data_IF_554154003515
#
_entry.id   IF_554154003515
#
_cell.length_a   1.000
_cell.length_b   1.000
_cell.length_c   1.000
_cell.angle_alpha   90.00
_cell.angle_beta   90.00
_cell.angle_gamma   90.00
#
_symmetry.space_group_name_H-M   'P 1'
#
loop_
_entity.id
_entity.type
_entity.pdbx_description
1 polymer ?
#
# COMPACT_ATOMS: atom_id res chain seq x y z
N UNK A 1 33.20 -31.26 -21.18
CA UNK A 1 32.46 -30.60 -20.47
C UNK A 1 32.38 -29.14 -19.49
N UNK A 2 31.44 -28.85 -19.16
CA UNK A 2 31.12 -27.40 -18.54
C UNK A 2 31.91 -27.46 -16.79
N UNK A 3 32.78 -26.56 -16.77
CA UNK A 3 33.64 -26.85 -15.22
C UNK A 3 32.84 -26.20 -14.64
N UNK A 4 32.30 -25.12 -14.52
CA UNK A 4 30.71 -24.08 -14.03
C UNK A 4 29.74 -23.79 -14.59
N UNK A 5 28.71 -23.65 -13.97
CA UNK A 5 27.24 -22.71 -14.70
C UNK A 5 26.99 -21.39 -13.69
N UNK A 6 27.21 -20.14 -13.66
CA UNK A 6 27.34 -19.51 -12.77
C UNK A 6 26.03 -18.13 -13.26
N UNK A 7 24.86 -18.06 -12.22
CA UNK A 7 24.38 -16.97 -12.19
C UNK A 7 24.14 -16.24 -11.02
N UNK A 8 24.36 -14.68 -11.84
CA UNK A 8 24.66 -13.53 -10.49
C UNK A 8 22.63 -13.12 -10.52
N UNK A 9 21.75 -13.76 -9.08
CA UNK A 9 21.23 -14.00 -9.14
C UNK A 9 20.79 -11.90 -8.03
N UNK A 10 19.84 -11.95 -7.20
CA UNK A 10 19.67 -11.21 -6.08
C UNK A 10 19.34 -11.58 -5.57
N UNK A 11 19.25 -11.55 -4.01
CA UNK A 11 18.50 -11.61 -2.73
C UNK A 11 17.26 -11.47 -2.43
N UNK A 12 16.85 -9.75 -3.51
CA UNK A 12 15.76 -9.49 -3.42
C UNK A 12 14.36 -10.75 -4.11
N UNK A 13 15.49 -11.41 -4.88
CA UNK A 13 14.29 -12.90 -5.26
C UNK A 13 13.61 -13.72 -4.06
N UNK A 14 14.36 -13.68 -2.87
CA UNK A 14 14.02 -14.60 -1.50
C UNK A 14 13.74 -12.80 -0.63
N UNK A 15 14.08 -11.92 -0.48
CA UNK A 15 13.30 -10.92 0.49
C UNK A 15 12.85 -10.48 -0.21
N UNK A 16 12.26 -10.14 -1.16
CA UNK A 16 11.52 -9.13 -1.54
C UNK A 16 12.16 -8.10 -1.89
N UNK A 17 11.83 -6.85 -2.30
CA UNK A 17 11.80 -5.55 -2.13
C UNK A 17 10.63 -4.31 -2.46
N UNK A 18 10.32 -3.58 -2.33
CA UNK A 18 9.35 -2.81 -2.50
C UNK A 18 9.68 -2.51 -3.43
N UNK A 19 8.90 -2.40 -5.00
CA UNK A 19 9.18 -1.51 -6.80
C UNK A 19 10.11 -2.65 -7.39
N UNK A 20 10.31 -3.54 -6.43
CA UNK A 20 10.98 -4.36 -7.35
C UNK A 20 10.36 -5.69 -7.95
N UNK A 21 9.17 -5.61 -8.21
CA UNK A 21 8.62 -7.18 -8.79
C UNK A 21 9.24 -7.68 -9.79
N UNK A 22 9.39 -7.33 -10.65
CA UNK A 22 9.98 -7.97 -12.52
C UNK A 22 11.33 -8.06 -12.01
N UNK A 23 12.16 -7.08 -11.33
CA UNK A 23 13.59 -7.90 -11.24
C UNK A 23 13.80 -8.74 -9.97
N UNK A 24 12.71 -8.90 -9.10
CA UNK A 24 12.81 -10.21 -8.07
C UNK A 24 12.05 -11.51 -9.30
N UNK A 25 11.43 -11.67 -10.05
CA UNK A 25 10.83 -12.18 -10.73
C UNK A 25 11.66 -12.90 -11.50
N UNK A 26 12.37 -11.91 -12.39
CA UNK A 26 14.02 -12.59 -13.30
C UNK A 26 15.01 -13.39 -12.54
N UNK A 27 15.15 -12.44 -11.22
CA UNK A 27 16.11 -13.33 -10.42
C UNK A 27 15.59 -14.58 -10.08
N UNK A 28 14.48 -15.13 -9.40
CA UNK A 28 13.70 -16.32 -9.45
C UNK A 28 13.87 -16.99 -9.99
N UNK A 29 13.65 -16.69 -11.27
CA UNK A 29 13.22 -17.18 -12.29
C UNK A 29 15.28 -18.03 -13.01
N UNK A 30 15.89 -17.37 -12.42
CA UNK A 30 17.41 -17.65 -12.20
C UNK A 30 17.90 -18.81 -11.32
N UNK A 31 17.38 -18.41 -10.27
CA UNK A 31 17.10 -19.58 -8.83
C UNK A 31 16.63 -20.98 -9.25
N UNK A 32 15.71 -20.52 -10.05
CA UNK A 32 15.04 -22.30 -10.64
C UNK A 32 15.69 -22.87 -11.74
N UNK A 33 16.02 -22.17 -12.50
CA UNK A 33 17.03 -22.53 -13.33
C UNK A 33 18.33 -23.48 -13.04
N UNK A 34 19.23 -22.78 -12.36
CA UNK A 34 20.20 -23.33 -11.57
C UNK A 34 20.09 -24.13 -10.77
N UNK A 35 18.84 -24.74 -10.15
CA UNK A 35 18.10 -25.72 -9.20
C UNK A 35 17.72 -26.78 -10.26
N UNK A 36 16.98 -26.94 -10.97
CA UNK A 36 16.79 -27.56 -12.34
C UNK A 36 18.30 -28.33 -13.06
N UNK A 37 18.75 -27.13 -13.40
CA UNK A 37 20.34 -27.99 -13.93
C UNK A 37 21.05 -29.14 -13.39
N UNK A 38 20.95 -28.53 -11.81
CA UNK A 38 21.20 -29.56 -10.45
C UNK A 38 20.14 -31.08 -10.84
N UNK A 39 19.38 -30.65 -10.72
CA UNK A 39 18.49 -32.13 -10.36
C UNK A 39 18.73 -32.87 -11.77
N UNK A 40 19.28 -32.41 -12.96
CA UNK A 40 19.04 -33.11 -13.94
C UNK A 40 21.07 -33.25 -13.97
N UNK A 41 21.84 -33.32 -13.04
CA UNK A 41 22.77 -33.84 -13.00
C UNK A 41 24.30 -33.15 -13.59
N UNK A 42 23.48 -31.44 -13.75
CA UNK A 42 24.65 -30.38 -14.73
C UNK A 42 24.67 -29.37 -13.74
N UNK A 43 25.97 -29.10 -14.22
CA UNK A 43 26.65 -27.93 -13.41
C UNK A 43 25.60 -26.89 -13.25
N UNK A 44 25.44 -26.16 -12.07
CA UNK A 44 24.50 -25.07 -11.45
C UNK A 44 24.45 -24.41 -10.50
N UNK A 45 24.48 -23.45 -10.38
CA UNK A 45 25.00 -22.02 -9.34
C UNK A 45 24.65 -21.04 -9.55
N UNK A 46 23.46 -20.57 -8.86
CA UNK A 46 22.65 -19.06 -8.57
C UNK A 46 22.98 -18.70 -7.39
N UNK A 47 23.79 -17.72 -7.68
CA UNK A 47 24.28 -16.53 -6.03
C UNK A 47 23.46 -15.76 -6.04
N UNK A 48 22.64 -15.77 -4.89
CA UNK A 48 21.84 -14.28 -4.69
C UNK A 48 22.26 -13.40 -3.67
N UNK A 49 22.78 -12.25 -4.56
CA UNK A 49 23.52 -11.28 -4.13
C UNK A 49 23.12 -10.13 -3.33
N UNK A 50 23.34 -10.00 -2.11
CA UNK A 50 23.28 -8.33 -1.61
C UNK A 50 23.07 -7.53 -2.35
N UNK A 51 23.60 -5.89 -1.47
CA UNK A 51 23.83 -4.79 -2.11
C UNK A 51 25.80 -5.08 -1.82
N UNK A 52 26.27 -4.24 -2.91
CA UNK A 52 27.57 -4.27 -3.07
C UNK A 52 27.68 -2.26 -2.75
N UNK A 53 29.00 -2.13 -2.18
CA UNK A 53 29.47 -1.01 -1.87
C UNK A 53 29.47 -0.46 -2.82
N UNK A 54 30.42 -0.71 -4.15
CA UNK A 54 30.58 0.02 -5.26
C UNK A 54 29.42 0.14 -5.68
N UNK A 55 28.83 1.09 -5.91
CA UNK A 55 27.82 1.87 -7.29
C UNK A 55 28.25 1.64 -8.48
N UNK A 56 28.65 0.16 -9.03
CA UNK A 56 28.76 -0.09 -10.57
C UNK A 56 28.02 -0.39 -11.26
N UNK A 57 27.60 -0.37 -12.58
CA UNK A 57 26.36 -0.70 -13.41
C UNK A 57 25.07 -0.60 -12.32
N UNK A 58 24.34 -1.59 -11.88
CA UNK A 58 23.15 -1.75 -11.60
C UNK A 58 22.88 -1.04 -10.48
N UNK A 59 23.56 -1.02 -9.21
CA UNK A 59 23.27 -0.30 -8.22
C UNK A 59 23.97 1.28 -8.06
N UNK A 60 24.53 1.50 -9.43
CA UNK A 60 24.63 3.31 -9.88
C UNK A 60 23.60 4.02 -10.20
N UNK A 61 22.31 3.62 -9.79
CA UNK A 61 20.52 4.23 -9.92
C UNK A 61 20.51 4.59 -8.41
N UNK A 62 20.59 3.52 -7.23
CA UNK A 62 20.36 4.04 -5.83
C UNK A 62 20.73 5.18 -5.42
N UNK A 63 19.82 5.91 -5.18
CA UNK A 63 19.98 6.96 -4.61
C UNK A 63 20.73 6.65 -3.25
N UNK A 64 21.35 7.86 -2.46
CA UNK A 64 21.72 7.97 -0.91
C UNK A 64 20.21 7.57 -0.29
N UNK A 65 19.13 8.13 -0.39
CA UNK A 65 17.77 7.15 0.71
C UNK A 65 17.65 6.32 0.38
N UNK A 66 17.64 5.36 -0.92
CA UNK A 66 17.58 3.69 -1.22
C UNK A 66 18.96 3.03 -0.54
N UNK A 67 20.07 3.80 -0.29
CA UNK A 67 20.86 3.03 0.32
C UNK A 67 21.02 3.02 1.82
N UNK A 68 20.44 4.35 2.71
CA UNK A 68 20.00 4.69 3.90
C UNK A 68 18.70 3.75 4.53
N UNK A 69 18.15 3.41 3.37
CA UNK A 69 16.87 2.74 3.67
C UNK A 69 17.43 1.34 4.00
N UNK A 70 17.78 0.81 3.24
CA UNK A 70 18.76 -0.34 3.34
C UNK A 70 19.72 -0.79 4.23
N UNK A 71 20.18 0.08 4.48
CA UNK A 71 21.24 0.28 5.84
C UNK A 71 20.49 0.15 7.16
N UNK A 72 18.80 0.47 7.04
CA UNK A 72 18.25 0.48 8.27
C UNK A 72 17.14 -0.86 8.55
N UNK A 73 17.67 -1.12 7.10
CA UNK A 73 16.62 -2.98 7.35
C UNK A 73 17.31 -3.95 7.96
N UNK A 74 19.09 -3.82 8.33
CA UNK A 74 19.95 -4.17 8.41
C UNK A 74 20.81 -5.26 7.04
N UNK A 75 20.77 -5.18 6.64
CA UNK A 75 21.68 -5.50 5.18
C UNK A 75 22.46 -4.33 4.59
N UNK A 76 24.26 -4.49 5.04
CA UNK A 76 25.01 -3.99 5.26
C UNK A 76 25.64 -4.33 3.74
N UNK A 77 26.03 -2.98 3.21
CA UNK A 77 26.74 -3.63 1.90
C UNK A 77 28.23 -4.22 2.00
N UNK A 78 28.12 -5.11 0.82
CA UNK A 78 29.43 -6.27 0.40
C UNK A 78 30.28 -5.20 0.29
N UNK A 79 31.73 -5.00 0.53
CA UNK A 79 33.05 -4.55 0.16
C UNK A 79 33.16 -5.87 -1.49
N UNK A 80 34.00 -5.30 -2.64
CA UNK A 80 34.81 -6.16 -3.23
C UNK A 80 35.15 -7.79 -2.46
N UNK A 81 36.11 -7.26 -1.89
CA UNK A 81 37.04 -8.45 -1.09
C UNK A 81 35.58 -9.32 -0.36
N UNK A 82 34.98 -8.93 0.02
CA UNK A 82 33.98 -9.74 0.99
C UNK A 82 33.39 -10.28 -0.50
N UNK A 83 32.73 -9.60 -1.37
CA UNK A 83 32.17 -11.05 -2.61
C UNK A 83 33.10 -11.46 -3.19
N UNK A 84 33.81 -11.29 -3.27
CA UNK A 84 34.74 -12.41 -3.84
C UNK A 84 35.30 -13.39 -3.18
N UNK A 85 35.09 -13.19 -1.47
CA UNK A 85 35.68 -14.44 -0.43
C UNK A 85 33.76 -15.37 -0.52
N UNK A 86 33.01 -14.49 -0.73
CA UNK A 86 31.68 -15.12 -1.01
C UNK A 86 31.56 -15.58 -1.97
N UNK A 87 31.74 -15.68 -3.16
CA UNK A 87 31.87 -16.26 -5.07
C UNK A 87 32.71 -17.58 -4.23
N UNK A 88 33.94 -17.53 -4.25
CA UNK A 88 34.67 -18.62 -3.76
C UNK A 88 34.11 -19.49 -2.81
N UNK A 89 33.78 -18.75 -1.65
CA UNK A 89 32.54 -20.30 -0.55
C UNK A 89 31.46 -20.44 -1.35
N UNK A 90 31.14 -19.74 -2.27
CA UNK A 90 30.12 -20.61 -3.17
C UNK A 90 30.01 -21.54 -3.87
N UNK A 91 31.24 -21.05 -5.06
CA UNK A 91 31.91 -22.15 -5.81
C UNK A 91 32.39 -23.49 -5.44
N UNK A 92 32.63 -23.26 -3.74
CA UNK A 92 33.39 -24.76 -3.36
C UNK A 92 32.24 -25.28 -2.49
N UNK A 93 30.94 -24.84 -2.32
CA UNK A 93 29.72 -25.26 -1.52
C UNK A 93 29.17 -26.16 -2.62
N UNK A 94 28.09 -27.22 -2.46
CA UNK A 94 27.51 -28.16 -2.58
C UNK A 94 25.70 -27.09 -3.12
N UNK A 95 25.87 -26.16 -2.37
CA UNK A 95 24.53 -25.95 -2.47
C UNK A 95 23.94 -25.12 -3.71
N UNK A 96 22.88 -25.08 -4.32
CA UNK A 96 22.45 -24.65 -5.97
C UNK A 96 22.50 -22.82 -5.98
N UNK A 97 21.80 -22.74 -4.70
CA UNK A 97 21.16 -21.34 -4.26
C UNK A 97 21.23 -20.57 -3.00
N UNK A 98 22.98 -20.35 -2.84
CA UNK A 98 23.72 -19.96 -1.82
C UNK A 98 23.23 -18.13 -1.76
N UNK A 99 22.43 -17.56 -0.33
CA UNK A 99 22.40 -16.13 -0.61
C UNK A 99 23.66 -15.79 0.38
N UNK A 100 24.22 -14.44 -0.86
CA UNK A 100 25.83 -13.87 -0.05
C UNK A 100 25.10 -12.45 0.30
N UNK A 101 24.93 -12.32 1.69
CA UNK A 101 24.63 -11.41 2.09
C UNK A 101 25.56 -10.48 3.46
N UNK A 102 25.66 -9.48 3.69
CA UNK A 102 26.12 -9.02 5.16
C UNK A 102 25.31 -8.55 5.84
N UNK A 103 24.51 -9.29 6.93
CA UNK A 103 24.01 -8.99 7.72
C UNK A 103 23.73 -8.51 9.40
N UNK A 104 23.89 -7.61 9.38
CA UNK A 104 24.32 -6.72 10.79
C UNK A 104 22.66 -7.36 11.70
N UNK A 105 22.55 -8.42 12.34
CA UNK A 105 21.53 -8.93 13.40
C UNK A 105 21.09 -7.91 14.47
N UNK A 106 22.20 -7.11 14.82
CA UNK A 106 21.73 -5.91 15.61
C UNK A 106 20.80 -4.64 15.21
N UNK A 107 21.12 -4.47 14.00
CA UNK A 107 20.55 -3.68 13.07
C UNK A 107 19.38 -4.12 12.82
N UNK A 108 19.57 -5.57 12.51
CA UNK A 108 18.06 -5.83 12.14
C UNK A 108 16.93 -6.40 13.18
N UNK A 109 17.50 -6.34 14.45
CA UNK A 109 16.96 -6.02 15.67
C UNK A 109 16.13 -5.14 16.02
N UNK A 110 16.83 -3.79 15.43
CA UNK A 110 16.67 -2.48 16.08
C UNK A 110 15.79 -2.01 15.14
N UNK A 111 16.11 -2.49 14.18
CA UNK A 111 14.76 -2.09 12.92
C UNK A 111 13.66 -2.46 13.10
N UNK A 112 13.50 -3.50 13.73
CA UNK A 112 12.45 -4.38 13.54
C UNK A 112 11.06 -3.59 14.36
N UNK A 113 10.15 -3.17 13.28
CA UNK A 113 9.01 -2.09 13.98
C UNK A 113 8.03 -3.63 14.25
N UNK A 114 6.81 -2.84 14.71
CA UNK A 114 5.66 -3.67 15.57
C UNK A 114 5.74 -5.22 15.00
N UNK A 115 5.87 -5.36 13.68
CA UNK A 115 5.84 -6.47 13.02
C UNK A 115 6.98 -7.46 13.29
N UNK A 116 8.20 -6.99 14.47
CA UNK A 116 9.27 -7.89 14.46
C UNK A 116 10.34 -8.02 13.47
N UNK A 117 11.12 -8.94 13.54
CA UNK A 117 11.92 -9.03 12.47
C UNK A 117 11.61 -10.15 11.29
N UNK A 118 11.34 -9.95 9.76
CA UNK A 118 10.98 -10.62 8.97
C UNK A 118 11.15 -11.74 9.04
N UNK A 119 10.11 -13.10 8.86
CA UNK A 119 10.02 -14.77 9.53
C UNK A 119 11.03 -15.49 8.97
N UNK A 120 11.81 -15.26 8.20
CA UNK A 120 12.75 -15.63 6.66
C UNK A 120 14.27 -14.97 7.95
N UNK A 121 13.92 -13.87 8.37
CA UNK A 121 15.21 -13.85 8.99
C UNK A 121 15.51 -14.00 10.42
N UNK A 122 14.24 -14.14 11.54
CA UNK A 122 14.31 -14.52 12.34
C UNK A 122 15.15 -15.19 13.67
N UNK A 123 15.28 -16.74 12.82
CA UNK A 123 16.50 -17.38 13.32
C UNK A 123 17.48 -16.72 13.16
N UNK A 124 18.48 -15.87 12.18
CA UNK A 124 19.78 -15.58 12.06
C UNK A 124 19.75 -14.16 13.25
N UNK A 125 18.61 -13.63 13.09
CA UNK A 125 18.42 -12.44 14.77
C UNK A 125 18.75 -12.89 15.81
N UNK A 126 18.86 -14.07 16.29
CA UNK A 126 19.31 -14.83 17.73
C UNK A 126 18.08 -15.63 18.01
N UNK A 127 17.33 -16.53 17.47
CA UNK A 127 16.23 -17.14 17.79
C UNK A 127 15.14 -16.79 18.62
N UNK A 128 14.39 -17.72 18.93
CA UNK A 128 12.81 -17.61 18.93
C UNK A 128 12.77 -16.50 20.46
N UNK A 129 12.10 -15.06 20.25
CA UNK A 129 12.22 -13.89 21.02
C UNK A 129 11.07 -15.18 21.56
N UNK A 130 10.66 -15.15 22.81
CA UNK A 130 9.35 -15.26 23.50
C UNK A 130 8.28 -14.17 23.37
N UNK A 131 7.36 -14.60 22.72
CA UNK A 131 6.04 -13.66 22.69
C UNK A 131 6.02 -13.06 23.75
N UNK A 132 6.28 -11.87 23.93
CA UNK A 132 5.80 -11.01 24.68
C UNK A 132 4.21 -11.11 23.98
N UNK A 133 3.52 -11.17 24.80
CA UNK A 133 1.81 -11.03 23.76
C UNK A 133 1.88 -9.82 23.29
N UNK A 134 1.63 -10.40 21.89
CA UNK A 134 1.02 -9.13 21.22
C UNK A 134 0.29 -8.12 21.90
N UNK A 135 0.44 -7.18 22.72
CA UNK A 135 -0.09 -6.13 22.35
C UNK A 135 -1.27 -5.67 22.10
N UNK A 136 -2.65 -5.77 21.97
CA UNK A 136 -3.52 -5.65 21.55
C UNK A 136 -3.75 -4.23 20.77
N UNK A 137 -4.21 -4.39 19.21
CA UNK A 137 -4.46 -2.84 18.85
C UNK A 137 -4.84 -1.96 19.84
N UNK A 138 -5.74 -2.06 21.12
CA UNK A 138 -6.04 -0.87 22.13
C UNK A 138 -4.83 -0.83 22.63
N UNK A 139 -3.87 -1.55 22.97
CA UNK A 139 -3.57 -1.35 24.33
C UNK A 139 -2.06 -0.27 23.86
N UNK A 140 -1.20 -0.79 22.56
CA UNK A 140 -0.76 0.72 21.74
C UNK A 140 -1.20 2.10 21.65
N UNK A 141 -2.37 2.27 21.82
CA UNK A 141 -3.54 3.59 21.52
C UNK A 141 -4.25 4.06 22.74
N UNK A 142 -4.00 3.20 23.87
CA UNK A 142 -4.44 3.76 25.69
C UNK A 142 -2.89 4.14 25.78
N UNK A 143 -1.83 3.69 25.95
CA UNK A 143 -0.29 3.68 26.29
C UNK A 143 -0.41 5.30 25.41
N UNK A 144 -0.66 5.22 23.92
CA UNK A 144 -0.01 7.03 23.49
C UNK A 144 -1.19 8.37 24.26
N UNK A 145 -2.63 7.64 23.72
CA UNK A 145 -3.78 8.46 24.76
C UNK A 145 -3.33 8.78 26.16
N UNK A 146 -2.57 8.43 27.07
CA UNK A 146 -2.65 8.65 28.13
C UNK A 146 -1.39 9.40 28.47
N UNK A 147 0.00 9.26 27.33
CA UNK A 147 0.51 10.22 27.66
C UNK A 147 0.29 11.75 27.00
N UNK A 148 -0.39 11.65 26.11
CA UNK A 148 -1.29 12.93 24.92
C UNK A 148 -2.02 13.34 26.60
N UNK A 149 -2.96 12.82 27.00
CA UNK A 149 -3.73 12.88 27.89
C UNK A 149 -2.67 13.98 28.93
N UNK A 150 -1.62 13.27 29.59
CA UNK A 150 -0.88 13.93 30.67
C UNK A 150 -0.26 15.26 30.23
N UNK A 151 0.03 15.75 28.68
CA UNK A 151 0.53 16.91 28.36
C UNK A 151 -0.70 18.03 27.90
N UNK A 152 -0.10 19.27 28.43
CA UNK A 152 -1.17 20.25 28.69
C UNK A 152 -1.73 20.50 26.80
N UNK A 153 -2.96 21.22 26.98
CA UNK A 153 -3.61 20.94 25.63
C UNK A 153 -2.67 21.46 24.43
N UNK A 154 -1.87 22.83 24.80
CA UNK A 154 -1.42 23.43 23.88
C UNK A 154 0.13 22.92 23.66
N UNK A 155 0.01 21.46 24.29
CA UNK A 155 1.45 20.74 23.79
C UNK A 155 1.11 19.38 23.27
N UNK A 156 -0.49 19.19 23.01
CA UNK A 156 -0.50 17.96 22.13
C UNK A 156 -0.63 17.83 20.50
N UNK A 157 -0.57 19.32 20.08
CA UNK A 157 -0.33 19.39 18.84
C UNK A 157 1.09 19.33 18.06
N UNK A 158 1.71 20.21 19.05
CA UNK A 158 3.44 19.85 18.83
C UNK A 158 3.69 18.28 18.97
N UNK A 159 3.37 17.61 19.80
CA UNK A 159 3.86 15.95 20.11
C UNK A 159 3.35 15.07 18.80
N UNK A 160 2.12 15.88 18.76
CA UNK A 160 1.68 15.05 17.41
C UNK A 160 2.19 15.11 16.02
N UNK A 161 2.51 16.37 15.99
CA UNK A 161 2.72 17.07 15.06
C UNK A 161 4.60 16.65 14.53
N UNK A 162 5.01 16.62 15.09
CA UNK A 162 6.78 16.24 15.96
C UNK A 162 6.56 14.57 15.48
N UNK A 163 5.58 13.80 15.92
CA UNK A 163 5.52 12.01 15.58
C UNK A 163 4.82 11.66 14.13
N UNK A 164 4.47 13.01 13.64
CA UNK A 164 4.27 13.13 11.87
C UNK A 164 5.73 13.29 11.27
N UNK A 165 5.87 13.87 11.73
CA UNK A 165 7.66 14.80 11.40
C UNK A 165 8.43 13.65 11.65
N UNK A 166 8.44 12.84 12.43
CA UNK A 166 9.75 12.16 12.59
C UNK A 166 9.45 10.69 11.83
N UNK A 167 8.34 10.09 11.78
CA UNK A 167 8.00 8.91 10.35
C UNK A 167 7.79 9.80 9.32
N UNK A 168 7.64 10.90 8.90
CA UNK A 168 7.82 11.50 7.80
C UNK A 168 9.27 11.68 7.31
N UNK A 169 10.29 11.59 8.18
CA UNK A 169 11.76 11.90 8.06
C UNK A 169 12.25 10.58 7.93
N UNK A 170 11.88 9.81 8.98
CA UNK A 170 12.11 8.26 8.21
C UNK A 170 12.03 7.65 7.10
N UNK A 171 10.60 8.06 6.54
CA UNK A 171 10.28 7.53 5.43
C UNK A 171 10.97 7.85 3.73
N UNK A 172 11.50 9.62 4.35
CA UNK A 172 12.35 10.40 2.98
C UNK A 172 13.87 10.14 3.20
N UNK A 173 14.04 9.71 4.62
CA UNK A 173 15.46 9.54 4.63
C UNK A 173 16.55 10.37 5.34
N UNK A 174 15.71 11.56 5.68
CA UNK A 174 16.18 12.75 6.40
C UNK A 174 16.37 12.09 8.25
N UNK A 175 17.59 13.00 8.63
CA UNK A 175 18.22 12.80 9.98
C UNK A 175 17.06 13.32 11.00
N UNK A 176 16.39 14.37 10.80
CA UNK A 176 15.23 14.71 11.78
C UNK A 176 14.21 15.00 11.32
N UNK A 177 12.88 14.75 12.24
CA UNK A 177 11.99 15.68 11.37
C UNK A 177 11.79 17.13 11.53
N UNK A 178 13.05 17.89 12.13
CA UNK A 178 12.64 18.92 11.74
C UNK A 178 13.14 19.50 10.34
N UNK A 179 13.82 18.73 9.26
CA UNK A 179 14.06 18.47 8.21
C UNK A 179 12.77 18.59 7.34
N UNK A 180 11.66 18.28 7.62
CA UNK A 180 10.25 17.99 7.20
C UNK A 180 9.39 19.24 7.64
N UNK A 181 9.04 19.85 6.49
CA UNK A 181 8.44 21.08 6.56
C UNK A 181 6.61 20.70 7.25
N UNK A 182 6.34 21.30 7.79
CA UNK A 182 4.79 21.04 8.74
C UNK A 182 3.73 21.91 7.54
N UNK A 183 3.64 22.66 6.96
CA UNK A 183 2.66 23.32 6.23
C UNK A 183 2.93 22.42 4.50
N UNK A 184 4.00 22.19 4.31
CA UNK A 184 4.18 21.62 3.09
C UNK A 184 3.38 20.52 2.35
N UNK A 185 3.27 20.36 1.29
CA UNK A 185 2.60 19.33 0.91
C UNK A 185 3.57 17.89 0.91
N UNK A 186 2.84 16.70 1.08
CA UNK A 186 3.99 15.88 1.19
C UNK A 186 4.13 14.79 -0.17
N UNK A 187 3.43 15.29 -0.81
CA UNK A 187 3.81 15.28 -2.82
C UNK A 187 5.37 16.25 -2.88
N UNK A 188 5.22 17.74 -2.36
CA UNK A 188 6.42 18.48 -2.46
C UNK A 188 7.84 17.85 -1.76
N UNK A 189 7.50 17.05 -0.95
CA UNK A 189 8.58 16.72 0.42
C UNK A 189 8.41 15.29 -0.51
N UNK A 190 8.24 14.81 -1.36
CA UNK A 190 9.00 13.94 -2.32
C UNK A 190 7.96 12.24 -1.69
N UNK A 191 7.01 12.52 -1.34
CA UNK A 191 5.99 11.67 -1.37
C UNK A 191 5.32 11.02 -2.30
N UNK A 192 5.71 9.56 -2.88
CA UNK A 192 4.80 9.28 -3.73
C UNK A 192 3.81 7.67 -3.52
N UNK A 193 3.72 7.00 -4.15
CA UNK A 193 2.15 6.37 -3.95
C UNK A 193 2.91 5.14 -2.95
N UNK A 194 3.90 4.53 -3.10
CA UNK A 194 4.95 3.52 -1.62
C UNK A 194 5.12 4.14 -0.89
N UNK A 195 6.00 5.12 -0.52
CA UNK A 195 6.15 5.81 0.58
C UNK A 195 4.86 6.59 1.61
N UNK A 196 3.97 6.88 0.75
CA UNK A 196 2.54 7.37 1.51
C UNK A 196 2.19 5.88 2.03
N UNK A 197 2.10 4.93 1.44
CA UNK A 197 1.59 3.34 2.09
C UNK A 197 2.36 2.82 3.28
N UNK A 198 4.18 3.75 3.30
CA UNK A 198 4.56 3.33 4.27
C UNK A 198 4.59 3.95 5.49
N UNK A 199 4.74 5.36 5.23
CA UNK A 199 3.98 6.35 6.25
C UNK A 199 2.76 6.05 7.06
N UNK A 200 1.99 5.69 6.24
CA UNK A 200 0.45 4.98 7.34
C UNK A 200 0.79 3.93 7.73
N UNK A 201 1.11 2.86 7.53
CA UNK A 201 1.39 1.58 8.26
C UNK A 201 2.38 1.85 9.20
N UNK A 202 3.20 3.02 9.68
CA UNK A 202 4.75 3.76 10.80
C UNK A 202 3.14 4.01 11.68
N UNK A 203 2.33 5.09 10.84
CA UNK A 203 1.49 5.89 11.71
C UNK A 203 0.63 4.91 12.85
N UNK A 204 -0.14 3.95 11.61
CA UNK A 204 -0.81 2.79 12.52
C UNK A 204 -0.35 2.01 13.35
N UNK A 205 0.72 1.70 13.23
CA UNK A 205 1.65 0.94 13.99
C UNK A 205 2.12 1.82 15.77
N UNK A 206 2.41 3.28 15.50
CA UNK A 206 2.40 3.98 16.55
C UNK A 206 1.20 4.76 17.42
N UNK A 207 0.22 4.63 16.53
CA UNK A 207 -1.28 5.16 17.20
C UNK A 207 -1.95 4.18 17.82
N UNK A 208 -2.11 2.91 17.28
CA UNK A 208 -2.77 1.77 17.22
C UNK A 208 -4.76 2.01 16.67
N UNK A 209 -4.27 3.16 15.17
CA UNK A 209 -5.21 3.27 14.78
C UNK A 209 -5.35 2.63 13.19
N UNK A 210 -6.34 2.68 12.47
CA UNK A 210 -6.42 2.04 11.39
C UNK A 210 -6.60 2.98 10.36
N UNK A 211 -5.44 3.85 10.05
CA UNK A 211 -6.14 4.91 8.78
C UNK A 211 -6.07 4.13 7.48
N UNK A 212 -6.80 5.02 6.69
CA UNK A 212 -7.31 4.38 5.51
C UNK A 212 -5.87 5.14 4.29
N UNK A 213 -6.04 4.21 3.14
CA UNK A 213 -4.73 4.48 2.44
C UNK A 213 -4.67 5.73 1.56
N UNK A 214 -5.47 6.53 2.08
CA UNK A 214 -6.05 8.16 1.46
C UNK A 214 -5.19 8.70 1.84
N UNK A 215 -5.14 8.38 3.16
CA UNK A 215 -4.63 9.15 4.27
C UNK A 215 -3.73 10.37 4.08
N UNK A 216 -2.70 10.41 3.11
CA UNK A 216 -1.91 11.15 2.92
C UNK A 216 -2.22 12.46 1.76
N UNK A 217 -3.42 11.79 0.89
CA UNK A 217 -4.32 12.60 -0.07
C UNK A 217 -5.52 13.77 0.69
N UNK A 218 -6.03 13.04 1.96
CA UNK A 218 -7.12 13.45 2.44
C UNK A 218 -6.24 14.49 3.22
N UNK A 219 -5.41 14.25 4.06
CA UNK A 219 -4.53 15.38 4.38
C UNK A 219 -2.93 15.13 4.43
N UNK A 220 -3.08 16.90 3.30
CA UNK A 220 -1.66 16.68 2.21
C UNK A 220 -0.81 17.78 3.07
N UNK A 221 -1.01 17.71 4.09
CA UNK A 221 0.35 18.45 4.87
C UNK A 221 0.53 17.45 6.58
N UNK A 222 1.53 17.70 7.12
CA UNK A 222 2.09 17.20 8.34
C UNK A 222 1.17 17.72 9.60
N UNK A 223 1.14 18.68 9.08
CA UNK A 223 0.17 19.73 10.23
C UNK A 223 -1.11 19.35 10.04
N UNK A 224 -2.28 19.20 9.01
CA UNK A 224 -3.56 18.60 8.75
C UNK A 224 -3.45 16.91 9.21
N UNK A 225 -2.62 15.94 9.27
CA UNK A 225 -2.40 14.93 9.32
C UNK A 225 -1.97 14.44 11.10
N UNK A 226 -1.38 15.42 11.39
CA UNK A 226 -1.39 15.60 13.10
C UNK A 226 -2.72 16.11 13.85
N UNK A 227 -3.56 16.71 13.08
CA UNK A 227 -4.55 17.45 13.53
C UNK A 227 -5.87 16.22 13.38
N UNK A 228 -5.86 15.36 12.11
CA UNK A 228 -6.44 14.42 12.02
C UNK A 228 -6.67 13.42 12.93
N UNK A 229 -4.91 12.90 13.62
CA UNK A 229 -4.72 11.83 14.39
C UNK A 229 -5.38 12.19 15.61
N UNK A 230 -5.15 13.52 15.96
CA UNK A 230 -5.44 14.23 17.52
C UNK A 230 -6.83 13.96 17.14
N UNK A 231 -7.76 14.32 16.43
CA UNK A 231 -9.66 14.16 16.39
C UNK A 231 -9.92 12.76 16.40
N UNK A 232 -9.00 11.36 16.21
CA UNK A 232 -9.28 10.11 16.34
C UNK A 232 -8.86 9.41 17.73
N UNK A 233 -7.45 10.23 18.18
CA UNK A 233 -6.98 10.21 19.88
C UNK A 233 -7.42 10.36 20.69
N UNK A 234 -8.19 11.88 20.76
CA UNK A 234 -8.28 12.41 21.75
C UNK A 234 -10.33 13.18 21.49
N UNK A 235 -11.17 12.01 21.12
CA UNK A 235 -12.68 12.35 20.91
C UNK A 235 -12.84 12.83 21.62
N UNK A 236 -13.45 14.32 22.02
CA UNK A 236 -13.75 15.07 23.56
C UNK A 236 -12.54 15.71 23.95
N UNK A 237 -12.12 16.74 23.27
CA UNK A 237 -11.99 17.97 24.18
C UNK A 237 -13.04 18.81 23.61
N UNK A 238 -14.41 18.50 24.10
CA UNK A 238 -15.39 19.96 24.22
C UNK A 238 -15.20 20.92 25.09
N UNK A 239 -14.43 21.86 24.67
CA UNK A 239 -15.37 23.83 25.10
C UNK A 239 -16.90 23.74 24.86
N UNK A 240 -17.36 23.94 25.73
CA UNK A 240 -18.75 24.40 25.56
C UNK A 240 -19.11 25.28 24.73
N UNK A 241 -19.08 25.07 23.24
CA UNK A 241 -20.43 25.88 22.69
C UNK A 241 -21.50 24.71 22.27
N UNK A 242 -22.46 24.77 22.95
CA UNK A 242 -23.98 24.27 22.69
C UNK A 242 -24.56 24.29 21.01
N UNK A 243 -24.97 23.24 20.48
CA UNK A 243 -25.45 23.32 19.17
C UNK A 243 -26.09 21.85 18.90
N UNK A 244 -26.88 21.28 19.42
CA UNK A 244 -28.10 19.99 19.02
C UNK A 244 -27.55 19.61 17.52
N UNK A 245 -27.38 18.46 17.12
CA UNK A 245 -27.98 17.23 17.31
C UNK A 245 -26.69 16.48 16.43
N UNK A 246 -26.89 15.01 16.69
CA UNK A 246 -27.51 14.07 17.11
C UNK A 246 -26.48 12.81 16.77
N UNK A 247 -26.75 12.00 18.18
CA UNK A 247 -25.86 10.57 17.96
C UNK A 247 -26.82 9.29 17.33
N UNK A 248 -25.93 8.75 16.53
CA UNK A 248 -26.56 7.56 16.53
C UNK A 248 -25.79 6.47 15.96
N UNK A 249 -24.40 5.68 16.99
CA UNK A 249 -24.00 4.67 17.28
C UNK A 249 -24.62 3.63 17.08
N UNK A 250 -24.40 2.61 16.08
CA UNK A 250 -24.72 1.21 16.64
C UNK A 250 -24.11 0.33 15.75
N UNK A 251 -23.25 -0.91 15.45
CA UNK A 251 -23.55 -2.77 15.20
C UNK A 251 -23.60 -2.53 13.40
N UNK A 252 -22.88 -3.16 12.89
CA UNK A 252 -23.11 -3.94 11.91
C UNK A 252 -24.19 -4.86 11.22
N UNK A 253 -25.04 -4.61 10.47
CA UNK A 253 -25.13 -5.70 9.38
C UNK A 253 -26.20 -4.64 8.27
N UNK A 254 -25.56 -4.71 7.62
CA UNK A 254 -26.42 -4.79 6.26
C UNK A 254 -25.94 -3.66 4.94
N UNK A 255 -24.90 -4.81 4.55
CA UNK A 255 -23.72 -4.30 3.01
C UNK A 255 -24.65 -3.80 2.10
N UNK A 256 -26.13 -4.07 2.25
CA UNK A 256 -26.80 -3.71 0.46
C UNK A 256 -27.67 -2.24 0.60
N UNK A 257 -27.84 -1.85 1.86
CA UNK A 257 -28.91 -0.66 1.46
C UNK A 257 -27.86 0.51 1.41
N UNK A 258 -26.84 0.36 2.19
CA UNK A 258 -25.85 1.87 2.09
C UNK A 258 -25.28 1.93 0.99
N UNK A 259 -25.14 0.98 0.04
CA UNK A 259 -24.27 0.95 -1.29
C UNK A 259 -25.26 2.03 -2.54
N UNK A 260 -26.71 1.27 -2.21
CA UNK A 260 -27.60 1.86 -3.04
C UNK A 260 -28.05 3.44 -2.81
N UNK A 261 -27.89 3.71 -1.12
CA UNK A 261 -28.04 4.76 -0.72
C UNK A 261 -27.08 6.15 -1.31
N UNK A 262 -25.88 5.33 -1.16
CA UNK A 262 -24.48 6.21 -1.82
C UNK A 262 -24.23 6.49 -3.55
N UNK A 263 -24.80 5.44 -3.85
CA UNK A 263 -24.70 5.19 -5.76
C UNK A 263 -26.55 6.28 -6.00
N UNK A 264 -27.12 6.53 -5.52
CA UNK A 264 -28.02 7.42 -5.63
C UNK A 264 -27.53 8.54 -5.49
N UNK A 265 -26.85 9.18 -4.45
CA UNK A 265 -26.17 10.37 -4.26
C UNK A 265 -25.16 10.93 -5.35
N UNK A 266 -24.53 10.16 -6.09
CA UNK A 266 -23.61 10.71 -7.47
C UNK A 266 -24.26 11.16 -8.56
N UNK A 267 -24.22 12.01 -8.91
CA UNK A 267 -24.53 12.76 -10.25
C UNK A 267 -23.96 11.98 -11.41
N UNK A 268 -25.25 11.31 -12.15
CA UNK A 268 -24.94 10.66 -13.81
C UNK A 268 -23.77 10.89 -14.48
N UNK A 269 -23.41 12.10 -14.31
CA UNK A 269 -22.20 13.01 -15.20
C UNK A 269 -21.60 12.52 -14.39
N UNK A 270 -20.85 12.43 -13.42
CA UNK A 270 -19.88 11.73 -12.85
C UNK A 270 -19.23 10.23 -13.28
N UNK A 271 -20.83 9.60 -13.18
CA UNK A 271 -20.97 8.41 -13.37
C UNK A 271 -20.25 7.59 -15.09
N UNK A 272 -20.50 8.80 -15.88
CA UNK A 272 -20.35 8.82 -17.25
C UNK A 272 -18.60 9.27 -17.84
N UNK A 273 -18.27 10.57 -16.75
CA UNK A 273 -16.97 11.22 -16.39
C UNK A 273 -15.44 9.74 -16.08
N UNK A 274 -16.54 8.60 -14.98
CA UNK A 274 -15.72 7.99 -14.97
C UNK A 274 -15.99 6.55 -15.50
N UNK A 275 -16.43 6.25 -16.92
CA UNK A 275 -16.31 5.64 -17.39
C UNK A 275 -17.43 4.28 -16.87
N UNK A 276 -18.43 5.11 -15.83
CA UNK A 276 -18.77 3.65 -14.63
C UNK A 276 -20.14 3.61 -15.37
N UNK A 277 -21.24 4.40 -16.04
CA UNK A 277 -22.39 4.04 -16.19
C UNK A 277 -22.56 2.60 -17.22
N UNK A 278 -21.72 2.30 -18.06
CA UNK A 278 -22.10 1.00 -18.79
C UNK A 278 -22.05 -0.02 -18.08
N UNK A 279 -21.12 -0.04 -17.43
CA UNK A 279 -20.59 -1.39 -16.27
C UNK A 279 -22.03 -1.60 -15.53
N UNK A 280 -22.49 -0.65 -14.73
CA UNK A 280 -23.95 -0.31 -13.96
C UNK A 280 -24.72 -0.80 -14.73
N UNK A 281 -24.94 -0.17 -15.81
CA UNK A 281 -26.22 -0.62 -16.55
C UNK A 281 -26.10 -2.08 -16.99
N UNK A 282 -25.01 -2.94 -17.17
CA UNK A 282 -25.14 -4.00 -17.64
C UNK A 282 -25.28 -4.78 -16.35
N UNK A 283 -24.63 -4.68 -15.46
CA UNK A 283 -24.62 -4.90 -14.21
C UNK A 283 -26.34 -5.21 -13.74
N UNK A 284 -27.19 -4.05 -13.72
CA UNK A 284 -28.86 -4.05 -13.41
C UNK A 284 -29.09 -4.88 -14.07
N UNK A 285 -29.35 -4.87 -15.79
CA UNK A 285 -29.78 -6.08 -16.34
C UNK A 285 -29.67 -7.60 -15.70
N UNK A 286 -28.41 -7.73 -15.58
CA UNK A 286 -28.28 -8.86 -15.26
C UNK A 286 -28.74 -9.35 -13.63
N UNK A 287 -29.44 -8.54 -12.79
CA UNK A 287 -29.89 -8.42 -12.00
C UNK A 287 -31.64 -8.39 -11.74
N UNK A 288 -32.27 -8.28 -12.93
CA UNK A 288 -33.85 -8.55 -12.76
C UNK A 288 -34.59 -9.16 -11.93
N UNK A 289 -34.77 -8.48 -11.08
CA UNK A 289 -36.26 -8.27 -10.01
C UNK A 289 -36.58 -6.89 -10.53
N UNK A 290 -37.30 -6.54 -11.80
CA UNK A 290 -38.74 -5.57 -11.46
C UNK A 290 -39.12 -5.79 -10.57
N UNK A 291 -39.95 -4.43 -10.00
CA UNK A 291 -41.13 -5.49 -8.99
C UNK A 291 -42.44 -5.00 -9.82
N UNK A 292 -43.38 -5.59 -9.35
CA UNK A 292 -44.28 -5.91 -10.17
C UNK A 292 -45.39 -4.84 -10.14
N UNK A 293 -46.31 -4.19 -11.50
CA UNK A 293 -47.27 -3.76 -11.29
C UNK A 293 -48.18 -3.13 -10.37
N UNK A 294 -48.21 -1.78 -10.61
CA UNK A 294 -48.91 -1.36 -9.93
C UNK A 294 -50.09 -0.30 -10.64
N UNK A 295 -51.16 -0.78 -11.08
CA UNK A 295 -51.74 -0.13 -12.44
C UNK A 295 -52.82 1.15 -12.70
N UNK A 296 -52.38 1.19 -13.53
CA UNK A 296 -53.25 2.76 -13.85
C UNK A 296 -54.04 4.29 -13.87
N UNK A 297 -54.05 4.74 -14.62
CA UNK A 297 -55.06 4.60 -16.05
C UNK A 297 -54.69 5.66 -17.19
N UNK A 298 -55.05 5.33 -18.30
CA UNK A 298 -54.95 5.78 -19.87
C UNK A 298 -54.92 7.13 -20.13
N UNK A 299 -54.30 7.10 -21.14
CA UNK A 299 -54.38 7.90 -22.75
C UNK A 299 -53.43 8.83 -22.96
N UNK A 300 -52.36 9.05 -23.56
CA UNK A 300 -52.90 8.94 -25.16
C UNK A 300 -52.09 7.85 -26.14
N UNK A 301 -52.49 7.54 -27.18
CA UNK A 301 -51.84 6.67 -28.37
C UNK A 301 -50.92 7.51 -28.42
N UNK A 302 -49.94 6.46 -28.49
CA UNK A 302 -48.53 6.79 -29.40
C UNK A 302 -47.87 5.64 -29.86
N UNK A 303 -48.07 4.43 -31.04
CA UNK A 303 -47.95 2.93 -30.84
C UNK A 303 -46.55 2.82 -31.36
N UNK A 304 -45.92 2.49 -30.27
CA UNK A 304 -44.69 2.15 -30.15
C UNK A 304 -44.00 2.00 -31.82
N UNK A 305 -43.53 1.91 -32.05
CA UNK A 305 -42.29 2.34 -33.22
C UNK A 305 -41.36 0.58 -33.36
N UNK A 306 -41.33 0.30 -32.04
CA UNK A 306 -41.14 -1.29 -32.29
C UNK A 306 -41.36 -2.12 -32.66
N UNK A 307 -43.16 -2.17 -32.85
CA UNK A 307 -43.95 -2.96 -33.27
C UNK A 307 -44.57 -2.56 -35.08
N UNK A 308 -44.04 -1.60 -36.06
CA UNK A 308 -44.52 -1.45 -37.05
C UNK A 308 -43.50 -2.15 -38.41
N UNK A 309 -44.09 -3.18 -39.42
CA UNK A 309 -43.56 -3.68 -40.60
C UNK A 309 -42.55 -2.27 -40.60
N UNK A 310 -42.09 -2.88 -41.95
CA UNK A 310 -40.96 -2.06 -43.03
C UNK A 310 -41.48 -1.04 -43.89
N UNK A 311 -42.81 -1.91 -44.53
CA UNK A 311 -43.17 -1.19 -45.36
C UNK A 311 -44.35 0.24 -44.77
N UNK A 312 -44.59 -0.01 -43.47
CA UNK A 312 -45.15 1.29 -42.82
C UNK A 312 -44.23 2.19 -42.09
N UNK A 313 -43.23 1.86 -42.03
CA UNK A 313 -41.85 2.70 -41.57
C UNK A 313 -41.14 3.40 -42.85
N UNK A 314 -41.59 2.85 -44.01
CA UNK A 314 -41.21 3.78 -45.38
C UNK A 314 -42.18 4.71 -45.59
N UNK A 315 -43.54 4.42 -45.45
CA UNK A 315 -44.43 5.73 -45.75
C UNK A 315 -44.64 6.68 -44.51
N UNK A 316 -44.52 6.24 -43.30
CA UNK A 316 -44.41 7.38 -42.74
C UNK A 316 -43.04 8.27 -43.04
N UNK A 317 -41.61 8.16 -43.30
CA UNK A 317 -40.54 8.24 -43.62
C UNK A 317 -40.85 9.47 -44.99
N UNK A 318 -41.70 8.55 -45.67
CA UNK A 318 -41.74 9.48 -46.90
C UNK A 318 -43.25 10.99 -46.55
N UNK A 319 -44.07 10.71 -45.68
CA UNK A 319 -44.69 11.99 -45.34
C UNK A 319 -44.38 12.63 -44.91
N UNK A 320 -43.68 12.66 -43.82
CA UNK A 320 -42.31 13.35 -42.99
C UNK A 320 -41.73 14.80 -43.93
N UNK A 321 -41.46 14.18 -45.31
CA UNK A 321 -40.83 14.82 -46.32
C UNK A 321 -41.66 16.21 -47.31
N UNK A 322 -42.76 15.75 -46.55
CA UNK A 322 -43.89 16.88 -47.51
C UNK A 322 -45.01 18.08 -46.78
N UNK A 323 -44.12 18.56 -45.55
CA UNK A 323 -44.41 19.76 -44.72
C UNK A 323 -43.30 20.65 -45.04
N UNK A 324 -43.92 21.56 -45.76
CA UNK A 324 -43.52 22.89 -46.50
C UNK A 324 -43.48 24.04 -45.41
#
# INVERSE_FOLDING_TARGET
>A
PLGAFVLFSSAAATLGGPGQGNYAAANAFLDALARRRRADGLPGLSVAWGLWETASGMTGHLDAADHTRMRRSGVAPLTDAEGLDLFAAALAGDRPLPVALRLDTTALRAAAGPGGVPSLLRALAGGPARRTAETGPGEGRDALRARLAALPAAERDGALLDLVRGHAATVLGHASGEDVHDRQPFKALGFDSLTSVELRNRLNAATGLRLPATLVFDHPTPADLAAHLRALLLPDGGDAHGGTTGTAGASGADDGTDVRALLAGIPVARLRAAGLLDPLLRLAAETGELPPDGGGPEAADTESIDTMDADSLVDMALDMTDIR
#
